data_IF_087880657668
#
_entry.id   IF_087880657668
#
_cell.length_a   1.000
_cell.length_b   1.000
_cell.length_c   1.000
_cell.angle_alpha   90.00
_cell.angle_beta   90.00
_cell.angle_gamma   90.00
#
_symmetry.space_group_name_H-M   'P 1'
#
loop_
_entity.id
_entity.type
_entity.pdbx_description
1 polymer ?
#
# COMPACT_ATOMS: atom_id res chain seq x y z
N UNK A 1 12.81 -14.45 -19.27
CA UNK A 1 11.95 -13.64 -18.65
C UNK A 1 11.46 -14.92 -18.11
N UNK A 2 11.75 -15.32 -16.69
CA UNK A 2 10.78 -15.73 -16.12
C UNK A 2 9.08 -15.13 -15.91
N UNK A 3 8.53 -16.21 -16.25
CA UNK A 3 6.57 -16.11 -16.53
C UNK A 3 6.27 -15.32 -15.14
N UNK A 4 6.49 -14.10 -15.44
CA UNK A 4 6.07 -13.40 -14.47
C UNK A 4 4.69 -13.55 -14.25
N UNK A 5 5.05 -13.86 -12.03
CA UNK A 5 3.75 -14.97 -12.14
C UNK A 5 2.73 -13.86 -10.79
N UNK A 6 1.78 -13.57 -10.80
CA UNK A 6 1.03 -12.94 -9.51
C UNK A 6 0.11 -13.93 -8.67
N UNK A 7 0.27 -14.52 -7.69
CA UNK A 7 -0.21 -14.59 -6.49
C UNK A 7 -0.83 -13.93 -5.45
N UNK A 8 -2.09 -14.57 -5.48
CA UNK A 8 -3.11 -13.51 -4.64
C UNK A 8 -4.12 -14.91 -3.83
N UNK A 9 -3.93 -14.64 -2.19
CA UNK A 9 -4.23 -15.32 -1.85
C UNK A 9 -5.90 -15.16 -0.93
N UNK A 10 -6.87 -15.67 -1.48
CA UNK A 10 -8.17 -14.94 -0.88
C UNK A 10 -9.55 -16.02 0.04
N UNK A 11 -9.82 -15.38 0.82
CA UNK A 11 -11.09 -16.53 1.57
C UNK A 11 -11.53 -16.76 0.74
N UNK A 12 -12.51 -18.36 1.10
CA UNK A 12 -13.12 -19.06 -0.23
C UNK A 12 -14.39 -18.08 -0.54
N UNK A 13 -14.66 -17.15 0.59
CA UNK A 13 -16.39 -16.24 0.31
C UNK A 13 -15.74 -15.69 -0.66
N UNK A 14 -14.66 -14.56 -1.09
CA UNK A 14 -14.44 -13.54 -1.50
C UNK A 14 -14.29 -14.08 -2.76
N UNK A 15 -13.21 -15.41 -2.94
CA UNK A 15 -13.16 -15.80 -4.58
C UNK A 15 -14.22 -15.68 -5.42
N UNK A 16 -15.21 -15.59 -5.49
CA UNK A 16 -16.45 -15.17 -6.36
C UNK A 16 -16.19 -14.23 -6.87
N UNK A 17 -16.00 -13.07 -6.21
CA UNK A 17 -15.81 -11.70 -6.61
C UNK A 17 -14.34 -11.41 -7.73
N UNK A 18 -13.47 -11.72 -7.24
CA UNK A 18 -12.32 -11.68 -8.07
C UNK A 18 -12.02 -12.29 -9.61
N UNK A 19 -12.71 -13.59 -9.10
CA UNK A 19 -13.13 -14.80 -10.50
C UNK A 19 -13.76 -13.72 -11.05
N UNK A 20 -15.54 -13.28 -11.32
CA UNK A 20 -16.29 -12.42 -11.76
C UNK A 20 -15.36 -11.63 -12.53
N UNK A 21 -14.52 -10.61 -12.11
CA UNK A 21 -13.62 -9.91 -12.11
C UNK A 21 -12.78 -10.27 -13.50
N UNK A 22 -11.67 -11.13 -12.93
CA UNK A 22 -11.15 -11.51 -14.38
C UNK A 22 -11.85 -12.35 -15.02
N UNK A 23 -13.09 -13.06 -14.71
CA UNK A 23 -13.69 -13.35 -16.17
C UNK A 23 -13.96 -12.20 -16.93
N UNK A 24 -14.91 -11.39 -16.77
CA UNK A 24 -15.15 -10.32 -17.28
C UNK A 24 -13.93 -9.15 -18.08
N UNK A 25 -12.60 -9.36 -17.64
CA UNK A 25 -11.39 -9.03 -18.51
C UNK A 25 -10.88 -9.92 -19.44
N UNK A 26 -11.65 -11.46 -19.30
CA UNK A 26 -10.85 -12.08 -20.49
C UNK A 26 -9.58 -12.92 -19.71
N UNK A 27 -9.34 -13.04 -18.81
CA UNK A 27 -7.95 -13.32 -18.00
C UNK A 27 -7.96 -14.72 -18.01
N UNK A 28 -6.95 -15.23 -18.18
CA UNK A 28 -6.91 -16.42 -17.73
C UNK A 28 -5.76 -16.46 -16.17
N UNK A 29 -6.35 -17.38 -15.33
CA UNK A 29 -5.55 -17.88 -14.07
C UNK A 29 -5.96 -19.26 -13.63
N UNK A 30 -4.63 -19.59 -12.71
CA UNK A 30 -5.07 -21.20 -12.12
C UNK A 30 -5.46 -20.31 -10.53
N UNK A 31 -6.02 -21.78 -10.28
CA UNK A 31 -6.42 -21.66 -8.91
C UNK A 31 -6.10 -22.87 -7.58
N UNK A 32 -5.47 -22.22 -6.60
CA UNK A 32 -4.88 -23.40 -5.60
C UNK A 32 -5.37 -23.58 -4.48
N UNK A 33 -6.41 -24.69 -4.11
CA UNK A 33 -7.06 -24.14 -2.71
C UNK A 33 -6.49 -24.59 -1.74
N UNK A 34 -6.35 -24.22 -0.84
CA UNK A 34 -6.23 -24.98 1.13
C UNK A 34 -6.66 -24.24 1.83
N UNK A 35 -7.02 -25.54 2.50
CA UNK A 35 -7.93 -25.28 3.42
C UNK A 35 -9.31 -24.56 3.22
N UNK A 36 -9.51 -23.12 3.96
CA UNK A 36 -10.36 -22.21 3.72
C UNK A 36 -9.77 -20.92 2.78
N UNK A 37 -9.04 -20.96 2.21
CA UNK A 37 -8.59 -20.02 1.67
C UNK A 37 -8.20 -20.41 -0.13
N UNK A 38 -8.13 -19.48 -1.17
CA UNK A 38 -8.03 -20.34 -2.64
C UNK A 38 -6.88 -18.82 -3.28
N UNK A 39 -6.06 -19.55 -3.33
CA UNK A 39 -4.54 -19.13 -4.03
C UNK A 39 -5.18 -18.67 -5.76
N UNK A 40 -5.05 -17.56 -6.25
CA UNK A 40 -5.36 -17.39 -7.67
C UNK A 40 -3.95 -16.76 -8.15
N UNK A 41 -3.76 -17.22 -9.03
CA UNK A 41 -1.94 -17.39 -10.09
C UNK A 41 -2.73 -17.07 -11.30
N UNK A 42 -1.72 -15.81 -11.72
CA UNK A 42 -2.04 -15.37 -12.84
C UNK A 42 -0.58 -15.28 -13.54
N UNK A 43 -0.22 -16.00 -14.81
CA UNK A 43 1.37 -15.61 -15.36
C UNK A 43 1.56 -14.75 -17.08
N UNK A 44 2.45 -14.43 -16.84
CA UNK A 44 2.89 -14.61 -17.99
C UNK A 44 2.70 -13.19 -18.74
N UNK A 45 1.72 -13.43 -20.21
CA UNK A 45 0.96 -11.75 -20.37
C UNK A 45 -0.51 -11.91 -19.93
N UNK A 46 -1.40 -12.90 -19.21
CA UNK A 46 -1.96 -12.55 -18.59
C UNK A 46 -2.24 -12.05 -17.28
N UNK A 47 -1.01 -11.80 -16.71
CA UNK A 47 -0.79 -10.65 -15.42
C UNK A 47 -0.45 -9.39 -16.47
N UNK A 48 0.31 -9.21 -17.50
CA UNK A 48 0.21 -7.97 -17.78
C UNK A 48 -1.26 -7.49 -18.70
N UNK A 49 -1.75 -8.92 -19.16
CA UNK A 49 -3.78 -8.03 -19.54
C UNK A 49 -4.25 -7.50 -18.27
N UNK A 50 -4.15 -8.64 -17.08
CA UNK A 50 -5.04 -8.10 -15.97
C UNK A 50 -4.72 -6.61 -15.37
N UNK A 51 -4.02 -6.47 -14.97
CA UNK A 51 -2.84 -5.02 -15.01
C UNK A 51 -3.09 -4.05 -16.21
N UNK A 52 -3.48 -4.06 -17.46
CA UNK A 52 -3.68 -3.05 -17.94
C UNK A 52 -5.28 -2.51 -18.11
N UNK A 53 -5.95 -3.93 -17.97
CA UNK A 53 -7.03 -3.61 -17.45
C UNK A 53 -7.81 -3.02 -16.37
N UNK A 54 -7.12 -3.67 -15.27
CA UNK A 54 -7.11 -2.46 -13.98
C UNK A 54 -6.92 -1.54 -14.10
N UNK A 55 -6.21 -1.13 -14.58
CA UNK A 55 -5.54 0.47 -14.74
C UNK A 55 -6.61 1.18 -15.61
N UNK A 56 -7.62 0.56 -16.47
CA UNK A 56 -8.56 1.27 -17.30
C UNK A 56 -9.51 1.61 -16.44
N UNK A 57 -10.04 0.88 -15.08
CA UNK A 57 -10.73 1.06 -14.19
C UNK A 57 -10.69 1.60 -12.59
N UNK A 58 -9.11 1.94 -13.04
CA UNK A 58 -8.38 2.09 -11.49
C UNK A 58 -9.47 3.59 -10.93
N UNK A 59 -10.14 4.25 -10.82
CA UNK A 59 -11.19 5.47 -10.22
C UNK A 59 -12.15 4.52 -9.94
N UNK A 60 -12.63 3.63 -10.23
CA UNK A 60 -13.26 3.10 -9.85
C UNK A 60 -13.21 1.98 -8.67
N UNK A 61 -12.31 1.49 -8.11
CA UNK A 61 -12.15 -0.02 -7.66
C UNK A 61 -11.81 0.59 -6.35
N UNK A 62 -12.45 -0.06 -5.22
CA UNK A 62 -12.18 0.14 -3.91
C UNK A 62 -11.49 -1.10 -2.96
N UNK A 63 -11.20 -1.01 -2.24
CA UNK A 63 -10.59 -1.95 -1.05
C UNK A 63 -9.62 -2.69 -1.80
N UNK A 64 -9.92 -4.17 -1.47
CA UNK A 64 -9.30 -5.12 -1.93
C UNK A 64 -8.97 -5.13 -3.12
N UNK A 65 -9.42 -4.87 -4.34
CA UNK A 65 -9.31 -4.61 -5.42
C UNK A 65 -8.17 -3.82 -5.88
N UNK A 66 -8.47 -2.57 -5.20
CA UNK A 66 -6.53 -1.98 -5.28
C UNK A 66 -5.49 -2.05 -4.84
N UNK A 67 -5.85 -2.87 -3.70
CA UNK A 67 -4.62 -3.86 -3.04
C UNK A 67 -3.71 -4.82 -3.96
N UNK A 68 -4.74 -5.89 -4.97
CA UNK A 68 -4.22 -6.35 -6.19
C UNK A 68 -3.41 -5.67 -6.95
N UNK A 69 -3.81 -4.26 -7.28
CA UNK A 69 -3.15 -3.13 -8.25
C UNK A 69 -1.58 -2.98 -7.67
N UNK A 70 -2.02 -3.04 -6.12
CA UNK A 70 -0.18 -2.48 -6.08
C UNK A 70 0.25 -3.85 -5.80
N UNK A 71 0.18 -4.63 -5.41
CA UNK A 71 1.04 -6.01 -5.27
C UNK A 71 1.74 -6.79 -7.06
N UNK A 72 0.77 -6.17 -7.58
CA UNK A 72 1.06 -6.62 -9.05
C UNK A 72 2.01 -5.78 -9.49
N UNK A 73 1.83 -4.89 -9.01
CA UNK A 73 2.57 -3.43 -9.87
C UNK A 73 4.31 -3.26 -8.99
N UNK A 74 3.83 -3.33 -7.88
CA UNK A 74 5.30 -3.71 -6.78
C UNK A 74 6.13 -4.69 -7.55
N UNK A 75 5.61 -5.80 -7.97
CA UNK A 75 6.36 -6.93 -8.75
C UNK A 75 6.92 -7.12 -9.96
N UNK A 76 5.69 -6.14 -10.61
CA UNK A 76 6.15 -5.60 -11.99
C UNK A 76 7.10 -4.47 -11.83
N UNK A 77 7.64 -3.42 -10.87
CA UNK A 77 8.21 -2.99 -10.87
C UNK A 77 9.75 -3.13 -10.38
N UNK A 78 9.99 -3.91 -9.85
CA UNK A 78 11.40 -4.48 -9.00
C UNK A 78 12.08 -5.51 -10.34
N UNK A 79 10.54 -6.74 -11.09
CA UNK A 79 11.42 -7.71 -11.87
C UNK A 79 11.87 -6.74 -13.59
N UNK A 80 11.17 -5.88 -13.89
CA UNK A 80 11.51 -5.05 -15.49
C UNK A 80 12.44 -4.14 -14.81
N UNK A 81 12.92 -3.86 -13.30
CA UNK A 81 13.88 -3.10 -12.88
C UNK A 81 13.14 -1.55 -13.46
N UNK A 82 11.95 -0.94 -13.31
CA UNK A 82 11.22 0.22 -13.41
C UNK A 82 12.37 1.09 -12.71
N UNK A 83 11.84 2.28 -13.34
CA UNK A 83 12.12 3.41 -12.57
C UNK A 83 11.84 4.74 -13.09
N UNK A 84 11.47 5.68 -11.66
CA UNK A 84 10.83 7.31 -11.85
C UNK A 84 11.47 8.19 -12.78
N UNK A 85 10.89 8.86 -13.93
CA UNK A 85 11.27 9.85 -14.39
C UNK A 85 10.69 11.03 -14.42
N UNK A 86 10.99 12.61 -14.41
CA UNK A 86 10.39 13.43 -14.19
C UNK A 86 10.83 14.73 -14.64
N UNK A 87 10.02 15.82 -15.16
CA UNK A 87 11.39 16.98 -15.51
C UNK A 87 10.68 18.14 -14.45
N UNK A 88 11.53 18.58 -13.36
CA UNK A 88 10.98 19.72 -12.96
C UNK A 88 10.97 21.07 -13.37
N UNK A 89 10.23 22.15 -13.00
CA UNK A 89 10.58 23.27 -13.90
C UNK A 89 11.91 23.96 -13.86
N UNK A 90 12.52 24.12 -12.61
CA UNK A 90 14.11 24.35 -13.12
C UNK A 90 15.39 23.44 -12.21
N UNK A 91 16.47 23.57 -12.40
CA UNK A 91 17.00 22.67 -12.06
C UNK A 91 17.28 22.93 -10.81
N UNK A 92 17.24 23.57 -9.75
CA UNK A 92 16.78 24.10 -8.47
C UNK A 92 15.98 23.33 -7.74
N UNK A 93 14.77 22.91 -8.61
CA UNK A 93 13.70 22.38 -8.18
C UNK A 93 14.01 20.75 -8.20
N UNK A 94 14.56 20.38 -9.26
CA UNK A 94 15.21 19.16 -9.36
C UNK A 94 16.27 18.50 -8.56
N UNK A 95 16.91 19.41 -7.87
CA UNK A 95 17.78 19.31 -6.58
C UNK A 95 16.72 18.89 -5.96
N UNK A 96 16.02 19.89 -5.01
CA UNK A 96 15.11 19.34 -3.64
C UNK A 96 14.31 18.22 -4.30
N UNK A 97 13.52 18.25 -5.12
CA UNK A 97 13.24 17.01 -5.78
C UNK A 97 13.71 15.61 -5.49
N UNK A 98 15.29 15.54 -5.70
CA UNK A 98 16.29 14.45 -5.11
C UNK A 98 16.00 14.36 -3.98
N UNK A 99 16.50 15.38 -2.82
CA UNK A 99 16.34 15.30 -1.41
C UNK A 99 15.19 14.82 -0.88
N UNK A 100 13.95 15.11 -1.64
CA UNK A 100 12.49 14.78 -1.18
C UNK A 100 12.23 13.29 -1.23
N UNK A 101 13.24 12.68 -2.05
CA UNK A 101 12.65 11.57 -2.74
C UNK A 101 14.12 10.45 -2.21
N UNK A 102 15.17 10.70 -1.98
CA UNK A 102 16.47 10.41 -1.31
C UNK A 102 16.24 10.07 0.04
N UNK A 103 15.58 10.02 0.71
CA UNK A 103 15.33 8.95 1.93
C UNK A 103 14.36 7.91 1.54
N UNK A 104 14.09 7.43 0.85
CA UNK A 104 13.40 5.88 -0.11
C UNK A 104 13.72 5.54 -1.09
N UNK A 105 14.73 6.27 -2.10
CA UNK A 105 14.99 5.70 -3.31
C UNK A 105 16.34 6.39 -3.86
N UNK A 106 16.96 5.15 -4.28
CA UNK A 106 17.95 6.31 -4.87
C UNK A 106 17.73 7.35 -5.94
N UNK A 107 18.18 8.74 -5.71
CA UNK A 107 17.46 9.74 -7.01
C UNK A 107 19.14 10.39 -7.26
N UNK A 108 18.66 10.92 -8.57
CA UNK A 108 19.57 11.90 -9.95
C UNK A 108 19.06 12.90 -9.99
N UNK A 109 19.67 14.16 -10.23
CA UNK A 109 19.08 15.02 -10.98
C UNK A 109 20.59 15.75 -11.97
N UNK A 110 19.66 15.78 -13.46
CA UNK A 110 20.45 16.25 -14.23
C UNK A 110 19.77 17.31 -14.67
N UNK A 111 20.33 18.77 -14.75
CA UNK A 111 19.61 19.45 -15.31
C UNK A 111 18.46 20.04 -14.53
N UNK A 112 17.34 19.62 -14.98
CA UNK A 112 16.16 19.70 -14.64
C UNK A 112 15.25 18.29 -14.77
N UNK A 113 15.98 17.05 -15.01
CA UNK A 113 15.42 16.18 -15.44
C UNK A 113 15.69 15.00 -13.54
N UNK A 114 14.71 15.29 -13.32
CA UNK A 114 15.02 13.86 -12.36
C UNK A 114 14.39 12.71 -12.79
N UNK A 115 15.93 11.60 -11.98
CA UNK A 115 15.45 9.91 -11.96
C UNK A 115 15.68 9.56 -10.58
N UNK A 116 14.34 8.75 -10.50
CA UNK A 116 14.66 7.85 -8.88
C UNK A 116 14.28 6.10 -9.31
N UNK A 117 14.59 5.44 -8.41
CA UNK A 117 14.48 4.22 -8.01
C UNK A 117 13.25 3.48 -8.07
N UNK A 118 12.65 2.44 -8.63
CA UNK A 118 11.59 1.34 -8.46
C UNK A 118 10.70 2.00 -7.31
N UNK A 119 11.83 1.96 -5.79
CA UNK A 119 11.10 2.34 -4.58
C UNK A 119 10.42 3.28 -4.45
N UNK A 120 10.52 5.00 -5.39
CA UNK A 120 9.78 5.58 -5.17
C UNK A 120 8.72 5.57 -6.24
N UNK A 121 8.39 4.41 -8.01
CA UNK A 121 7.26 4.35 -8.46
C UNK A 121 6.31 3.37 -7.91
N UNK A 122 7.03 2.21 -6.79
CA UNK A 122 5.81 1.76 -5.75
C UNK A 122 5.42 2.75 -4.82
N UNK A 123 6.57 3.14 -4.14
CA UNK A 123 5.32 4.50 -3.37
C UNK A 123 4.57 5.39 -4.08
N UNK A 124 4.87 5.81 -5.00
CA UNK A 124 3.75 6.83 -5.87
C UNK A 124 2.70 5.63 -5.68
N UNK A 125 2.67 4.62 -6.50
CA UNK A 125 1.35 3.92 -6.54
C UNK A 125 0.78 3.12 -5.36
N UNK A 126 1.54 2.95 -4.49
CA UNK A 126 0.56 2.83 -3.11
C UNK A 126 -0.16 4.06 -2.81
N UNK A 127 0.57 5.21 -2.47
CA UNK A 127 -0.28 6.29 -2.30
C UNK A 127 -1.37 6.89 -3.26
N UNK A 128 -1.30 6.92 -4.46
CA UNK A 128 -2.31 6.61 -5.55
C UNK A 128 -3.04 6.51 -5.72
N UNK A 129 -3.10 4.59 -5.08
CA UNK A 129 -4.07 3.98 -5.03
C UNK A 129 -4.85 3.67 -3.89
N UNK A 130 -3.77 4.13 -2.50
CA UNK A 130 -5.01 3.62 -1.24
C UNK A 130 -5.11 5.23 -0.73
N UNK A 131 -5.32 6.17 -1.27
CA UNK A 131 -5.69 7.71 -1.02
C UNK A 131 -6.58 8.47 -1.63
N UNK A 132 -7.62 8.44 -0.95
CA UNK A 132 -8.39 9.65 -1.74
C UNK A 132 -7.53 11.31 -2.17
N UNK A 133 -7.18 11.48 -1.29
CA UNK A 133 -6.60 12.85 -1.49
C UNK A 133 -5.25 13.34 -2.04
N UNK A 134 -4.63 12.04 -2.61
CA UNK A 134 -4.08 11.94 -3.80
C UNK A 134 -4.43 11.90 -5.18
N UNK A 135 -5.42 11.16 -5.22
CA UNK A 135 -6.20 11.05 -6.71
C UNK A 135 -7.63 12.22 -6.84
N UNK A 136 -7.57 13.27 -5.73
CA UNK A 136 -8.56 14.29 -6.23
C UNK A 136 -8.01 15.36 -7.30
N UNK A 137 -8.79 15.55 -8.32
CA UNK A 137 -8.69 16.31 -9.43
C UNK A 137 -7.23 15.68 -10.26
N UNK A 138 -6.57 14.76 -9.87
CA UNK A 138 -5.77 13.67 -10.80
C UNK A 138 -6.20 12.38 -11.28
N UNK A 139 -7.14 12.13 -11.16
CA UNK A 139 -7.43 10.70 -11.85
C UNK A 139 -6.94 10.55 -13.02
N UNK A 140 -7.06 11.20 -13.69
CA UNK A 140 -6.37 10.98 -15.27
C UNK A 140 -4.95 10.78 -15.35
N UNK A 141 -4.36 11.43 -14.38
CA UNK A 141 -2.32 11.61 -14.06
C UNK A 141 -2.45 10.04 -14.01
N UNK A 142 -3.10 9.63 -12.73
CA UNK A 142 -2.55 8.03 -11.84
C UNK A 142 -3.28 7.59 -12.77
N UNK A 143 -4.02 7.24 -13.93
CA UNK A 143 -4.55 6.25 -14.65
C UNK A 143 -3.21 6.18 -15.54
N UNK A 144 -2.66 7.35 -16.28
CA UNK A 144 -1.30 6.98 -17.36
C UNK A 144 -0.28 6.56 -16.57
N UNK A 145 -0.07 7.20 -15.10
CA UNK A 145 0.79 6.33 -14.50
C UNK A 145 1.10 5.19 -14.41
N UNK A 146 -0.47 4.64 -13.76
CA UNK A 146 -0.06 3.03 -13.29
C UNK A 146 -0.26 2.10 -14.76
N UNK A 147 -0.74 2.72 -15.98
CA UNK A 147 -0.57 2.29 -17.56
C UNK A 147 0.84 2.44 -17.96
N UNK A 148 1.23 3.51 -17.43
CA UNK A 148 2.95 3.23 -17.54
C UNK A 148 3.36 1.92 -16.58
N UNK A 149 3.43 2.12 -16.04
CA UNK A 149 4.03 0.59 -14.40
C UNK A 149 3.47 -0.66 -15.47
N UNK A 150 2.70 -0.78 -15.71
CA UNK A 150 2.09 -2.07 -16.38
C UNK A 150 2.61 -2.58 -18.28
N UNK A 151 2.72 -1.57 -18.54
CA UNK A 151 3.36 -1.90 -19.40
C UNK A 151 5.24 -2.18 -19.90
N UNK A 152 4.97 -3.43 -20.26
CA UNK A 152 6.61 -4.48 -20.04
C UNK A 152 7.68 -3.91 -20.67
N UNK A 153 7.35 -3.16 -21.50
CA UNK A 153 7.95 -2.21 -23.20
C UNK A 153 8.77 -1.49 -22.29
N UNK A 154 8.01 -0.74 -21.33
CA UNK A 154 8.65 0.65 -20.78
C UNK A 154 9.44 0.21 -19.66
N UNK A 155 10.91 0.54 -19.10
CA UNK A 155 11.59 0.58 -17.94
C UNK A 155 11.06 2.38 -17.49
N UNK A 156 11.39 3.09 -17.89
CA UNK A 156 11.15 4.30 -17.33
C UNK A 156 9.71 4.85 -17.40
N UNK A 157 9.41 5.19 -15.89
CA UNK A 157 7.90 5.21 -15.89
C UNK A 157 7.86 7.49 -15.54
N UNK A 158 7.51 8.05 -16.69
CA UNK A 158 7.32 9.10 -16.90
C UNK A 158 5.93 9.56 -15.84
N UNK A 159 6.67 10.02 -14.64
CA UNK A 159 5.82 10.61 -13.32
C UNK A 159 5.50 12.33 -13.58
N UNK A 160 3.82 12.17 -13.62
CA UNK A 160 3.57 13.33 -14.04
C UNK A 160 3.79 14.17 -12.88
N UNK A 161 4.33 15.72 -13.21
CA UNK A 161 5.02 16.63 -12.57
C UNK A 161 3.58 17.63 -11.42
N UNK A 162 2.57 17.32 -11.75
CA UNK A 162 1.43 17.63 -10.95
C UNK A 162 1.10 16.34 -9.88
N UNK A 163 1.21 14.84 -10.29
CA UNK A 163 1.46 14.06 -9.39
C UNK A 163 2.78 14.39 -8.32
N UNK A 164 3.96 14.57 -8.67
CA UNK A 164 4.72 14.57 -7.50
C UNK A 164 4.43 15.95 -7.16
N UNK A 165 3.79 16.75 -7.12
CA UNK A 165 3.69 17.87 -6.20
C UNK A 165 2.74 17.40 -5.41
N UNK A 166 1.45 16.98 -5.54
CA UNK A 166 0.59 16.53 -4.88
C UNK A 166 1.88 15.32 -3.55
N UNK A 167 2.15 14.52 -4.00
CA UNK A 167 3.10 14.00 -2.62
C UNK A 167 3.65 14.33 -2.13
N UNK A 168 4.27 15.57 -2.91
CA UNK A 168 5.43 16.57 -1.88
C UNK A 168 4.32 17.35 -0.61
N UNK A 169 3.58 17.38 -1.51
CA UNK A 169 2.17 18.40 -0.60
C UNK A 169 1.60 17.54 0.68
N UNK A 170 1.22 16.25 0.53
CA UNK A 170 0.45 15.75 1.24
C UNK A 170 1.91 14.68 1.91
N UNK A 171 2.78 14.52 1.81
CA UNK A 171 3.76 13.58 2.70
C UNK A 171 4.94 13.75 2.63
N UNK A 172 5.61 15.31 2.71
CA UNK A 172 6.69 15.29 2.61
C UNK A 172 6.82 16.53 3.93
N UNK A 173 7.01 16.37 4.80
CA UNK A 173 6.87 17.33 6.29
C UNK A 173 7.30 18.66 5.88
N UNK A 174 7.85 19.92 6.14
CA UNK A 174 8.02 21.09 5.94
C UNK A 174 8.54 21.77 7.51
N UNK A 175 10.02 22.00 7.43
CA UNK A 175 10.36 22.97 8.83
C UNK A 175 10.44 24.39 8.26
N UNK A 176 9.59 24.84 8.92
CA UNK A 176 9.50 26.44 9.26
C UNK A 176 10.31 26.99 10.21
N UNK A 177 11.64 27.52 10.71
CA UNK A 177 12.05 27.66 11.63
C UNK A 177 12.03 26.59 12.94
N UNK A 178 11.67 26.67 14.22
CA UNK A 178 11.66 25.90 15.04
C UNK A 178 10.38 24.79 14.64
N UNK A 179 9.14 25.11 13.93
CA UNK A 179 8.10 23.70 13.56
C UNK A 179 8.65 23.74 12.40
N UNK A 180 7.75 22.13 12.88
CA UNK A 180 8.07 21.19 11.87
C UNK A 180 6.29 20.78 11.49
N UNK A 181 5.69 21.08 10.25
CA UNK A 181 4.84 20.80 9.69
C UNK A 181 4.62 19.70 9.00
N UNK A 182 3.65 18.96 9.91
CA UNK A 182 3.51 17.00 8.83
C UNK A 182 2.28 17.13 8.71
N UNK A 183 2.11 16.80 7.66
CA UNK A 183 1.22 16.32 6.39
C UNK A 183 0.43 14.84 6.98
N UNK A 184 -1.39 15.37 6.94
CA UNK A 184 -1.78 14.58 7.06
C UNK A 184 -1.22 12.91 6.44
N UNK A 185 -0.67 12.85 5.41
CA UNK A 185 -0.39 11.70 4.27
C UNK A 185 0.72 11.35 5.05
N UNK A 186 2.16 11.82 5.25
CA UNK A 186 2.87 11.59 5.98
C UNK A 186 2.77 10.51 7.33
N UNK A 187 2.00 11.07 8.25
CA UNK A 187 1.56 10.20 9.15
C UNK A 187 0.36 8.68 8.80
N UNK A 188 0.16 9.19 8.02
CA UNK A 188 -0.53 7.97 7.44
C UNK A 188 0.31 6.78 7.25
N UNK A 189 1.65 7.09 6.56
CA UNK A 189 2.57 6.30 6.02
C UNK A 189 3.34 6.04 7.47
N UNK A 190 3.71 6.69 8.56
CA UNK A 190 3.98 6.07 9.51
C UNK A 190 3.13 5.53 10.46
N UNK A 191 1.73 5.21 10.75
CA UNK A 191 0.73 4.44 10.91
C UNK A 191 0.68 3.16 9.94
N UNK A 192 0.75 3.33 9.22
CA UNK A 192 0.59 2.16 8.16
C UNK A 192 1.86 1.53 8.76
N UNK A 193 3.40 1.91 8.20
CA UNK A 193 4.17 0.86 8.57
C UNK A 193 4.51 0.76 9.80
N UNK A 194 3.63 0.79 11.07
CA UNK A 194 3.68 0.46 12.28
C UNK A 194 4.96 1.12 12.83
N UNK A 195 5.28 2.43 12.37
CA UNK A 195 6.31 3.23 13.47
C UNK A 195 5.67 4.24 15.01
N UNK A 196 4.55 4.05 14.64
CA UNK A 196 4.20 4.86 16.04
C UNK A 196 2.96 4.04 16.59
N UNK A 197 2.86 4.12 17.97
CA UNK A 197 1.84 4.31 19.12
C UNK A 197 1.08 5.17 19.19
N UNK A 198 -0.59 4.52 19.73
CA UNK A 198 -1.13 6.10 20.50
C UNK A 198 -2.43 6.53 18.99
N UNK A 199 -2.05 5.80 17.87
CA UNK A 199 -2.88 6.14 17.16
C UNK A 199 -4.72 6.30 17.00
N UNK A 200 -4.83 5.33 18.07
CA UNK A 200 -6.18 4.45 18.04
C UNK A 200 -7.09 5.85 19.16
N UNK A 201 -6.09 6.53 19.61
CA UNK A 201 -6.57 7.33 20.60
C UNK A 201 -7.20 9.10 20.27
N UNK A 202 -6.67 9.12 18.93
CA UNK A 202 -6.66 10.58 18.07
C UNK A 202 -7.93 10.83 18.40
N UNK A 203 -7.97 12.37 18.60
CA UNK A 203 -9.36 13.17 17.97
C UNK A 203 -10.06 12.79 16.91
N UNK A 204 -11.51 12.79 16.65
CA UNK A 204 -11.82 12.53 15.08
C UNK A 204 -11.43 13.68 13.59
N UNK A 205 -10.55 14.99 14.56
CA UNK A 205 -10.44 15.69 13.80
C UNK A 205 -9.04 15.83 13.05
N UNK A 206 -8.42 14.71 13.53
CA UNK A 206 -7.50 14.38 13.19
C UNK A 206 -7.76 13.01 11.79
N UNK A 207 -8.38 11.95 12.75
CA UNK A 207 -8.68 10.60 11.95
C UNK A 207 -9.28 10.83 10.90
N UNK A 208 -9.95 11.90 10.58
CA UNK A 208 -11.07 12.03 8.56
C UNK A 208 -9.52 12.74 8.35
N UNK A 209 -8.83 13.39 8.01
CA UNK A 209 -7.70 13.61 7.08
C UNK A 209 -6.88 12.47 6.74
N UNK A 210 -6.76 11.71 7.92
CA UNK A 210 -6.02 10.43 7.82
C UNK A 210 -7.00 9.04 7.44
N UNK A 211 -8.42 9.71 6.93
CA UNK A 211 -9.20 8.62 6.21
C UNK A 211 -9.37 7.17 6.90
N UNK A 212 -9.25 7.28 8.03
CA UNK A 212 -8.95 5.90 8.95
C UNK A 212 -10.68 5.92 9.75
N UNK A 213 -11.00 4.50 9.68
CA UNK A 213 -11.67 4.38 9.73
C UNK A 213 -12.22 2.91 10.64
N UNK A 214 -12.41 2.86 11.45
CA UNK A 214 -12.75 1.28 12.72
C UNK A 214 -13.70 0.91 12.07
N UNK A 215 -13.11 -0.65 11.24
CA UNK A 215 -13.75 -1.90 10.66
C UNK A 215 -14.38 -2.96 11.60
N UNK A 216 -14.03 -3.19 13.19
CA UNK A 216 -14.74 -3.62 14.09
C UNK A 216 -13.53 -3.91 15.38
N UNK A 217 -13.96 -4.89 16.00
CA UNK A 217 -13.66 -5.37 16.99
C UNK A 217 -13.53 -7.04 17.25
N UNK A 218 -12.29 -8.06 17.63
CA UNK A 218 -12.37 -9.54 17.36
C UNK A 218 -11.72 -9.83 18.18
N UNK A 219 -11.64 -11.34 18.63
CA UNK A 219 -10.84 -11.92 19.69
C UNK A 219 -10.22 -13.04 18.67
N UNK A 220 -8.67 -12.86 19.15
CA UNK A 220 -8.12 -13.76 18.25
C UNK A 220 -7.24 -14.95 19.71
N UNK A 221 -7.47 -16.35 19.20
CA UNK A 221 -6.27 -17.19 19.92
C UNK A 221 -5.01 -17.15 19.31
N UNK A 222 -4.42 -16.64 20.38
CA UNK A 222 -2.63 -16.90 20.44
C UNK A 222 -1.64 -17.52 20.67
N UNK A 223 -1.34 -18.44 20.38
CA UNK A 223 -0.53 -19.13 21.62
C UNK A 223 -1.35 -19.35 22.17
N UNK A 224 -2.36 -19.89 22.85
CA UNK A 224 -3.26 -20.42 23.68
C UNK A 224 -3.53 -18.63 24.76
N UNK A 225 -3.42 -18.07 24.31
CA UNK A 225 -3.96 -16.62 24.85
C UNK A 225 -4.72 -16.21 24.02
N UNK A 226 -5.68 -15.32 25.01
CA UNK A 226 -7.10 -14.46 24.24
C UNK A 226 -6.91 -13.25 24.13
N UNK A 227 -6.57 -12.83 22.87
CA UNK A 227 -6.12 -11.44 22.76
C UNK A 227 -7.42 -10.73 21.74
N UNK A 228 -7.33 -9.06 22.57
CA UNK A 228 -8.53 -8.46 21.72
C UNK A 228 -7.90 -7.87 20.63
N UNK A 229 -8.92 -7.81 19.21
CA UNK A 229 -7.58 -6.71 18.21
C UNK A 229 -8.86 -6.33 17.76
N UNK A 230 -8.59 -4.73 17.88
CA UNK A 230 -9.40 -3.42 17.28
C UNK A 230 -8.84 -3.23 15.42
N UNK A 231 -9.67 -3.28 14.86
CA UNK A 231 -9.02 -3.44 13.12
C UNK A 231 -9.01 -1.86 12.68
N UNK A 232 -9.19 -1.29 11.76
CA UNK A 232 -9.02 -0.34 11.50
C UNK A 232 -8.63 -0.17 9.71
N UNK A 233 -9.57 0.16 9.28
CA UNK A 233 -8.96 0.54 7.66
C UNK A 233 -8.47 2.45 7.67
N UNK A 234 -7.06 2.49 7.14
CA UNK A 234 -6.40 3.65 6.51
C UNK A 234 -6.67 3.62 5.44
N UNK A 235 -7.04 4.47 4.86
CA UNK A 235 -7.27 5.08 3.51
C UNK A 235 -8.89 3.77 2.70
N UNK A 236 -8.02 3.96 1.53
CA UNK A 236 -8.93 2.78 0.94
C UNK A 236 -9.28 1.33 1.55
N UNK A 237 -7.72 0.75 1.45
CA UNK A 237 -7.45 -1.01 1.52
C UNK A 237 -6.32 -1.15 2.01
N UNK A 238 -5.78 -0.17 3.19
CA UNK A 238 -4.60 -0.77 3.95
C UNK A 238 -5.75 -1.34 5.37
N UNK A 239 -5.32 -2.08 6.34
CA UNK A 239 -5.77 -2.50 7.12
C UNK A 239 -4.93 -2.43 8.31
N UNK A 240 -4.55 -1.90 9.72
CA UNK A 240 -3.87 -1.75 10.77
C UNK A 240 -4.90 -2.20 11.94
N UNK A 241 -3.86 -2.79 12.68
CA UNK A 241 -4.71 -3.52 14.34
C UNK A 241 -4.04 -2.60 15.41
N UNK A 242 -4.91 -2.61 16.27
CA UNK A 242 -4.66 -2.93 17.85
C UNK A 242 -4.77 -4.03 18.40
N UNK A 243 -3.56 -4.59 19.14
CA UNK A 243 -3.81 -5.83 19.93
C UNK A 243 -3.59 -5.64 20.89
N UNK A 244 -4.62 -6.33 22.22
CA UNK A 244 -4.22 -6.61 23.58
C UNK A 244 -4.39 -7.93 24.12
N UNK A 245 -3.98 -7.90 25.17
CA UNK A 245 -3.83 -9.15 25.88
C UNK A 245 -2.80 -10.31 25.89
N UNK A 246 -1.76 -9.55 24.90
CA UNK A 246 -0.82 -10.55 24.32
C UNK A 246 0.65 -9.57 24.47
N UNK A 247 1.47 -10.00 24.77
CA UNK A 247 3.42 -9.41 24.65
C UNK A 247 3.46 -9.49 23.55
N UNK A 248 4.47 -8.66 22.81
CA UNK A 248 4.64 -8.30 21.70
C UNK A 248 5.83 -9.94 21.18
N UNK A 249 6.79 -10.19 21.77
CA UNK A 249 7.42 -11.45 21.64
C UNK A 249 6.82 -12.91 21.35
N UNK A 250 4.98 -12.93 21.86
CA UNK A 250 4.41 -13.98 21.70
C UNK A 250 3.64 -13.44 20.34
N UNK A 251 3.49 -11.86 19.78
CA UNK A 251 2.53 -11.90 18.60
C UNK A 251 4.03 -11.80 17.54
N UNK A 252 4.96 -11.54 17.61
CA UNK A 252 6.29 -11.61 16.60
C UNK A 252 5.79 -13.04 16.63
N UNK A 253 6.70 -13.97 17.33
CA UNK A 253 6.80 -15.04 17.22
C UNK A 253 5.67 -16.12 16.45
N UNK A 254 4.41 -15.43 16.75
CA UNK A 254 2.96 -16.26 16.30
C UNK A 254 3.42 -15.56 14.91
N UNK A 255 3.37 -14.60 14.78
CA UNK A 255 2.76 -13.90 13.14
C UNK A 255 4.23 -14.42 11.65
N UNK A 256 5.39 -15.15 12.88
CA UNK A 256 6.89 -15.15 12.06
C UNK A 256 7.18 -13.99 11.26
N UNK A 257 7.03 -12.91 12.17
CA UNK A 257 7.71 -11.76 11.68
C UNK A 257 9.20 -10.82 12.64
N UNK A 258 10.04 -10.70 11.98
CA UNK A 258 11.09 -9.44 12.49
C UNK A 258 11.34 -8.69 12.65
N UNK A 259 11.06 -8.05 13.86
CA UNK A 259 11.64 -6.54 14.47
C UNK A 259 10.89 -6.33 15.60
N UNK A 260 9.89 -5.06 15.59
CA UNK A 260 9.51 -4.52 17.03
C UNK A 260 8.22 -4.31 16.67
N UNK A 261 7.28 -4.54 17.19
CA UNK A 261 6.10 -4.04 17.25
C UNK A 261 5.82 -2.67 18.34
N UNK A 262 5.51 -1.79 18.23
CA UNK A 262 5.33 -0.28 19.14
C UNK A 262 4.40 -0.85 20.07
N UNK A 263 4.80 -0.79 21.56
CA UNK A 263 3.64 -0.71 22.56
C UNK A 263 3.17 0.43 23.19
N UNK A 264 2.09 0.91 23.89
CA UNK A 264 2.14 1.78 24.55
C UNK A 264 0.16 1.24 25.30
N UNK A 265 0.95 1.50 26.78
CA UNK A 265 -0.48 1.37 27.34
C UNK A 265 -0.75 -0.36 27.28
N UNK A 266 -0.31 -1.44 27.64
CA UNK A 266 -0.62 -2.78 27.12
C UNK A 266 -1.64 -3.15 25.84
N UNK A 267 -0.75 -2.22 24.95
CA UNK A 267 -1.70 -2.06 23.50
C UNK A 267 -0.35 -1.69 22.29
N UNK A 268 -0.49 -3.36 21.23
CA UNK A 268 0.89 -3.00 20.38
C UNK A 268 0.02 -3.13 19.04
N UNK A 269 0.59 -2.16 18.84
CA UNK A 269 0.25 -1.62 17.41
C UNK A 269 0.62 -2.24 16.05
N UNK A 270 -0.38 -3.05 15.32
CA UNK A 270 0.50 -3.59 14.02
C UNK A 270 0.58 -2.69 12.24
N UNK A 271 1.89 -2.96 11.83
CA UNK A 271 1.80 -2.35 10.56
C UNK A 271 0.55 -3.23 9.89
N UNK A 272 0.17 -2.32 8.25
CA UNK A 272 -0.19 -3.11 7.70
C UNK A 272 0.10 -4.40 7.01
N UNK A 273 1.25 -4.98 7.24
CA UNK A 273 1.58 -5.86 6.84
C UNK A 273 1.92 -7.04 7.90
N UNK A 274 2.14 -6.85 9.07
CA UNK A 274 1.51 -7.63 10.62
C UNK A 274 0.52 -8.05 10.10
N UNK A 275 -0.73 -6.73 10.15
CA UNK A 275 -2.15 -7.20 10.28
C UNK A 275 -2.56 -7.71 9.33
N UNK A 276 -2.59 -7.87 7.92
CA UNK A 276 -2.22 -8.87 6.83
C UNK A 276 -2.08 -10.33 6.85
N UNK A 277 -0.94 -9.96 7.54
CA UNK A 277 -0.17 -11.70 8.37
C UNK A 277 -0.88 -12.01 9.28
N UNK A 278 -1.58 -11.42 10.12
CA UNK A 278 -2.87 -12.07 11.11
C UNK A 278 -3.88 -12.33 10.81
N UNK A 279 -4.80 -11.48 9.74
CA UNK A 279 -5.49 -11.83 8.68
C UNK A 279 -5.55 -13.10 7.96
N UNK A 280 -4.41 -13.33 7.62
CA UNK A 280 -4.12 -14.29 6.42
C UNK A 280 -4.27 -15.85 7.42
N UNK A 281 -3.89 -15.81 8.49
CA UNK A 281 -3.81 -16.65 9.86
C UNK A 281 -5.34 -17.14 10.04
N UNK A 282 -6.55 -16.55 10.07
CA UNK A 282 -7.72 -16.79 9.86
C UNK A 282 -8.13 -17.12 11.26
N UNK A 283 -7.75 -16.21 12.29
CA UNK A 283 -8.13 -16.95 13.84
C UNK A 283 -9.27 -15.80 14.35
N UNK A 284 -9.43 -14.82 14.00
CA UNK A 284 -10.54 -13.75 13.92
C UNK A 284 -11.78 -14.38 14.31
N UNK A 285 -12.43 -14.23 15.63
CA UNK A 285 -13.74 -14.02 15.96
C UNK A 285 -14.46 -12.66 16.26
N UNK A 286 -15.40 -12.27 15.37
CA UNK A 286 -15.97 -10.98 15.65
C UNK A 286 -16.80 -10.90 17.11
N UNK A 287 -16.31 -10.41 17.54
CA UNK A 287 -17.27 -9.52 19.12
C UNK A 287 -18.36 -9.34 18.68
N UNK A 288 -19.26 -9.43 19.27
CA UNK A 288 -20.49 -9.16 18.96
C UNK A 288 -21.08 -7.74 19.32
#
# INVERSE_FOLDING_TARGET
>A
MGDLLIQINLAKEEVGSARSLLDRLGISYSLVESGDRVSLIIAGRHAMAFAAAYAAIVDKLEGEALELVYLAGELIVEDLGKYAVFRAPTPREAREAVEHISFLARAEARGRVVKAGGEFVTRLLDVSLNFRQMRRGLAREVKSFVGQIYDPRRKAIHVPLRLYRRYVELYIPRAAGTRVDVPGGWLQLVIGNGVISGWDVMPPDFMEPLEMRRLGSYTADIEGAEAEVDLYALGEYWKVAVVKGVGAATLLDYLDIEGNIPEQDGKLYLSRWATAELLRRGVLRKNG
#
